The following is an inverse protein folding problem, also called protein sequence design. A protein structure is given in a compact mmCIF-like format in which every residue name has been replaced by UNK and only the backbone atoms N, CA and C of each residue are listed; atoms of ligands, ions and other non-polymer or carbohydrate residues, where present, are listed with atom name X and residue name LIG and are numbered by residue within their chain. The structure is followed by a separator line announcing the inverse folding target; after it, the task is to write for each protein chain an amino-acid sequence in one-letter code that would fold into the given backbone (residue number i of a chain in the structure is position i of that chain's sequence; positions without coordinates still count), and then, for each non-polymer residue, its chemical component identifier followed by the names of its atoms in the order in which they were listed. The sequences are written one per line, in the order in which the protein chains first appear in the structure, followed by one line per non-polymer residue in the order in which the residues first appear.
data_IF_666060805119
#
_entry.id   IF_666060805119
#
_cell.length_a   1.000
_cell.length_b   1.000
_cell.length_c   1.000
_cell.angle_alpha   90.00
_cell.angle_beta   90.00
_cell.angle_gamma   90.00
#
_symmetry.space_group_name_H-M   'P 1'
#
loop_
_entity.id
_entity.type
_entity.pdbx_description
1 polymer ?
#
# COMPACT_ATOMS: atom_id res chain seq x y z
N UNK A 1 7.34 11.34 -14.64
CA UNK A 1 5.36 11.36 -14.81
C UNK A 1 5.35 11.97 -13.59
N UNK A 2 4.25 12.70 -13.08
CA UNK A 2 3.62 13.38 -11.45
C UNK A 2 3.41 11.80 -10.47
N UNK A 3 3.91 12.37 -9.48
CA UNK A 3 2.64 11.39 -8.63
C UNK A 3 1.13 11.84 -8.70
N UNK A 4 0.61 10.74 -8.01
CA UNK A 4 -1.07 10.88 -7.92
C UNK A 4 -1.41 11.58 -6.65
N UNK A 5 -2.35 12.49 -6.71
CA UNK A 5 -2.98 12.70 -5.39
C UNK A 5 -3.53 12.06 -4.65
N UNK A 6 -2.90 10.68 -3.92
CA UNK A 6 -3.34 9.41 -3.50
C UNK A 6 -2.01 9.00 -2.25
N UNK A 7 -2.84 9.24 -0.97
CA UNK A 7 -1.72 8.12 -0.01
C UNK A 7 -2.08 7.12 -0.01
N UNK A 8 -0.54 6.29 0.20
CA UNK A 8 -0.67 4.90 0.40
C UNK A 8 -0.61 4.99 1.71
N UNK A 9 -1.48 3.70 2.50
CA UNK A 9 -1.41 3.36 3.99
C UNK A 9 -0.75 1.99 4.01
N UNK A 10 0.51 2.23 4.81
CA UNK A 10 0.29 0.69 4.94
C UNK A 10 1.10 0.17 6.52
N UNK A 11 0.03 -0.61 7.19
CA UNK A 11 0.57 -1.47 8.59
C UNK A 11 1.70 -2.36 8.31
N UNK A 12 2.36 -2.65 9.31
CA UNK A 12 3.66 -3.45 9.78
C UNK A 12 3.97 -3.92 11.00
N UNK A 13 4.45 -4.96 10.70
CA UNK A 13 5.10 -5.88 12.06
C UNK A 13 6.24 -6.59 11.74
N UNK A 14 7.84 -6.39 11.78
CA UNK A 14 8.71 -7.47 10.77
C UNK A 14 8.52 -7.50 9.91
N UNK A 15 8.53 -6.83 8.58
CA UNK A 15 8.43 -7.14 7.45
C UNK A 15 9.93 -6.60 6.77
N UNK A 16 11.11 -6.93 7.10
CA UNK A 16 12.33 -6.31 5.98
C UNK A 16 12.41 -6.81 4.81
N UNK A 17 11.81 -8.34 4.63
CA UNK A 17 12.48 -9.07 3.57
C UNK A 17 10.75 -8.76 2.42
N UNK A 18 9.78 -8.16 2.70
CA UNK A 18 8.89 -7.95 1.78
C UNK A 18 8.42 -6.68 1.83
N UNK A 19 8.75 -5.65 2.78
CA UNK A 19 8.86 -4.04 2.36
C UNK A 19 9.93 -3.59 1.66
N UNK A 20 11.26 -3.67 1.10
CA UNK A 20 11.36 -3.39 0.33
C UNK A 20 11.04 -3.65 -1.45
N UNK A 21 10.31 -4.35 -1.41
CA UNK A 21 9.59 -4.91 -2.60
C UNK A 21 8.44 -3.97 -2.93
N UNK A 22 7.13 -3.87 -1.75
CA UNK A 22 6.70 -2.73 -1.53
C UNK A 22 7.10 -1.95 -2.21
N UNK A 23 7.50 -0.78 -1.51
CA UNK A 23 8.30 0.03 -1.69
C UNK A 23 8.70 0.89 -2.93
N UNK A 24 9.78 -0.14 -3.77
CA UNK A 24 9.76 -0.40 -5.34
C UNK A 24 8.90 -0.65 -6.23
N UNK A 25 7.69 -1.28 -5.58
CA UNK A 25 6.52 -0.84 -6.37
C UNK A 25 5.69 0.19 -6.89
N UNK A 26 5.95 1.29 -5.24
CA UNK A 26 5.32 2.49 -4.99
C UNK A 26 5.79 3.84 -5.62
N UNK A 27 7.38 3.30 -6.00
CA UNK A 27 8.53 4.30 -6.77
C UNK A 27 7.78 5.00 -7.76
N UNK A 28 7.57 6.41 -7.57
CA UNK A 28 6.78 7.48 -9.12
C UNK A 28 5.36 7.07 -9.01
N UNK A 29 5.24 6.89 -7.91
CA UNK A 29 3.11 6.56 -8.06
C UNK A 29 2.57 7.37 -7.30
N UNK A 30 2.71 7.45 -5.84
CA UNK A 30 1.88 8.07 -4.89
C UNK A 30 2.57 10.02 -4.66
N UNK A 31 1.65 10.35 -4.28
CA UNK A 31 2.14 11.72 -3.67
C UNK A 31 2.44 11.87 -2.25
N UNK A 32 2.06 10.61 -1.67
CA UNK A 32 2.21 10.10 0.06
C UNK A 32 2.67 8.77 0.27
N UNK A 33 3.44 8.48 0.97
CA UNK A 33 3.04 7.08 1.21
C UNK A 33 3.51 6.88 3.49
N UNK A 34 2.65 6.77 3.90
CA UNK A 34 2.54 6.45 5.12
C UNK A 34 2.88 4.88 5.67
N UNK A 35 3.61 4.75 6.59
CA UNK A 35 4.06 3.41 6.91
C UNK A 35 3.34 3.61 8.60
N UNK A 36 2.61 2.92 9.13
CA UNK A 36 2.59 2.55 10.81
C UNK A 36 2.91 1.03 11.28
N UNK A 37 4.10 1.36 11.48
CA UNK A 37 5.27 0.34 12.50
C UNK A 37 4.70 0.26 13.56
N UNK A 38 4.02 -1.65 14.02
CA UNK A 38 3.34 -1.58 15.12
C UNK A 38 4.48 -2.03 16.35
N UNK A 39 5.66 -1.68 16.27
CA UNK A 39 6.69 -2.18 16.78
C UNK A 39 7.75 -3.59 16.48
N UNK A 40 8.28 -3.22 15.49
CA UNK A 40 9.27 -4.04 14.42
C UNK A 40 10.48 -4.20 15.09
N UNK A 41 11.34 -5.21 15.28
CA UNK A 41 12.53 -5.32 16.13
C UNK A 41 13.53 -5.94 15.00
N UNK A 42 12.99 -6.07 13.48
CA UNK A 42 13.91 -6.30 12.86
C UNK A 42 14.20 -4.95 11.79
N UNK A 43 14.96 -4.94 10.86
CA UNK A 43 14.96 -3.89 9.93
C UNK A 43 14.46 -3.07 9.10
N UNK A 44 12.54 -3.45 9.68
CA UNK A 44 11.25 -3.07 8.57
C UNK A 44 11.33 -1.21 9.22
N UNK A 45 11.74 -1.06 10.40
CA UNK A 45 11.54 0.68 10.51
C UNK A 45 13.02 1.61 9.55
N UNK A 46 13.84 0.90 9.46
CA UNK A 46 15.32 1.56 9.32
C UNK A 46 15.10 1.18 7.62
N UNK A 47 14.27 0.36 6.57
CA UNK A 47 13.89 0.09 5.43
C UNK A 47 12.82 1.46 5.25
N UNK A 48 12.08 1.69 6.08
CA UNK A 48 10.98 2.86 5.75
C UNK A 48 11.49 4.14 5.90
N UNK A 49 12.51 4.43 6.72
CA UNK A 49 12.93 5.69 6.44
C UNK A 49 13.69 5.90 6.02
N UNK A 50 14.26 5.02 5.13
CA UNK A 50 15.10 5.07 3.91
C UNK A 50 14.38 5.30 2.70
N UNK A 51 13.42 5.22 2.65
CA UNK A 51 12.66 5.12 1.35
C UNK A 51 11.64 6.22 0.88
N UNK A 52 11.88 7.30 1.88
CA UNK A 52 11.36 8.67 2.25
C UNK A 52 9.87 8.43 2.21
N UNK A 53 9.47 7.37 2.85
CA UNK A 53 8.16 7.24 3.23
C UNK A 53 7.80 7.71 4.45
N UNK A 54 6.77 8.55 5.06
CA UNK A 54 6.33 8.74 6.46
C UNK A 54 6.35 7.40 7.30
N UNK A 55 7.36 7.52 8.56
CA UNK A 55 7.37 6.33 9.31
C UNK A 55 6.64 6.94 10.23
N UNK A 56 5.29 6.09 11.06
CA UNK A 56 4.79 6.53 12.21
C UNK A 56 5.15 5.29 13.03
N UNK A 57 5.03 5.18 14.05
CA UNK A 57 5.44 4.23 15.52
C UNK A 57 3.79 3.98 15.96
N UNK A 58 3.53 3.15 16.18
CA UNK A 58 1.81 2.79 17.09
C UNK A 58 1.98 1.59 17.38
N UNK A 59 1.17 1.97 18.52
CA UNK A 59 0.73 0.54 19.48
C UNK A 59 -0.36 -0.46 18.36
N UNK A 60 -0.26 -1.55 18.86
CA UNK A 60 -0.98 -2.52 17.40
C UNK A 60 -2.89 -2.53 18.00
N UNK A 61 -3.32 -2.29 17.46
CA UNK A 61 -4.57 -2.14 17.68
C UNK A 61 -5.69 -2.96 17.14
N UNK A 62 -5.01 -4.31 16.37
CA UNK A 62 -5.74 -4.99 15.47
C UNK A 62 -5.82 -4.22 13.86
N UNK A 63 -6.17 -5.20 13.05
CA UNK A 63 -5.61 -4.97 11.67
C UNK A 63 -7.12 -3.24 11.27
N UNK A 64 -8.81 -3.93 11.89
CA UNK A 64 -9.11 -2.23 11.30
C UNK A 64 -8.64 -1.33 11.83
N UNK A 65 -8.53 -1.24 13.02
CA UNK A 65 -8.33 0.06 13.85
C UNK A 65 -6.40 0.58 13.15
N UNK A 66 -5.39 -0.38 13.22
CA UNK A 66 -4.65 0.17 12.58
C UNK A 66 -4.82 0.80 11.38
N UNK A 67 -5.72 0.34 10.36
CA UNK A 67 -5.92 0.89 9.17
C UNK A 67 -6.63 2.30 9.14
N UNK A 68 -7.76 2.52 10.62
CA UNK A 68 -7.93 3.50 10.14
C UNK A 68 -7.33 4.41 10.77
N UNK A 69 -6.33 4.32 11.88
CA UNK A 69 -5.52 5.08 12.39
C UNK A 69 -4.50 5.49 11.20
N UNK A 70 -3.81 4.76 10.40
CA UNK A 70 -3.19 5.32 8.96
C UNK A 70 -4.15 5.88 8.13
N UNK A 71 -5.47 5.65 8.11
CA UNK A 71 -6.06 6.40 7.03
C UNK A 71 -5.93 8.21 7.79
N UNK A 72 -6.43 8.29 8.93
CA UNK A 72 -6.53 9.17 9.58
C UNK A 72 -5.15 10.19 9.59
N UNK A 73 -4.25 10.07 8.88
CA UNK A 73 -3.03 10.28 9.00
C UNK A 73 -2.51 10.99 7.65
N UNK A 74 -3.87 10.52 6.32
CA UNK A 74 -3.73 10.53 4.93
C UNK A 74 -3.88 12.18 4.46
N UNK A 75 -3.02 12.51 4.02
CA UNK A 75 -3.20 14.26 3.01
C UNK A 75 -3.93 14.11 2.15
N UNK A 76 -4.10 12.99 1.51
CA UNK A 76 -4.90 13.35 0.47
C UNK A 76 -6.55 12.73 0.40
N UNK A 77 -7.32 12.85 -0.23
CA UNK A 77 -8.73 12.48 -0.32
C UNK A 77 -9.19 11.00 -0.56
N UNK A 78 -8.31 10.43 -1.35
CA UNK A 78 -7.61 8.67 -2.37
C UNK A 78 -6.81 8.70 -1.25
N UNK A 79 -7.27 6.95 -0.77
CA UNK A 79 -6.21 6.58 0.20
C UNK A 79 -5.79 4.79 -0.79
N UNK A 80 -4.86 4.32 -1.05
CA UNK A 80 -4.62 3.45 -1.45
C UNK A 80 -4.33 2.77 -0.18
N UNK A 81 -5.27 1.83 0.74
CA UNK A 81 -4.41 0.68 1.66
C UNK A 81 -3.83 -0.53 1.25
N UNK A 82 -2.66 -0.97 1.09
CA UNK A 82 -2.09 -2.05 1.03
C UNK A 82 -1.45 -2.68 2.24
N UNK A 83 -1.17 -4.20 2.28
CA UNK A 83 -0.42 -4.82 2.76
C UNK A 83 1.08 -5.09 2.91
N UNK A 84 1.88 -5.02 4.05
CA UNK A 84 3.34 -4.79 3.80
C UNK A 84 3.89 -5.44 3.01
N UNK A 85 2.96 -6.95 3.04
CA UNK A 85 3.53 -7.92 2.04
C UNK A 85 3.20 -8.32 0.28
N UNK A 86 2.17 -6.83 0.08
CA UNK A 86 1.61 -6.96 -1.02
C UNK A 86 2.87 -6.00 -1.80
N UNK A 87 2.23 -5.95 -3.43
CA UNK A 87 3.47 -5.02 -4.31
C UNK A 87 2.03 -5.03 -5.30
N UNK A 88 2.15 -3.39 -6.00
CA UNK A 88 1.41 -2.84 -7.18
C UNK A 88 2.19 -3.25 -8.60
N UNK A 89 1.03 -4.21 -9.13
CA UNK A 89 1.40 -4.16 -10.79
C UNK A 89 1.29 -3.46 -11.57
N UNK A 90 2.67 -3.42 -12.96
CA UNK A 90 2.47 -2.23 -13.57
C UNK A 90 0.97 -1.84 -14.27
N UNK A 91 0.46 -2.50 -14.49
CA UNK A 91 -1.33 -2.87 -15.15
C UNK A 91 -2.02 -1.69 -14.03
N UNK A 92 -1.73 -2.62 -12.55
CA UNK A 92 -2.35 -1.72 -11.81
C UNK A 92 -2.64 -0.37 -11.71
N UNK A 93 -1.42 -0.05 -11.48
CA UNK A 93 -0.43 1.51 -11.33
C UNK A 93 -0.98 2.02 -12.58
N UNK A 94 -0.97 1.49 -13.75
CA UNK A 94 -1.18 2.22 -15.02
C UNK A 94 -2.98 2.49 -15.02
N UNK A 95 -4.07 1.77 -14.43
CA UNK A 95 -5.55 1.90 -14.56
C UNK A 95 -5.44 2.59 -13.53
N UNK A 96 -4.75 3.15 -12.45
CA UNK A 96 -5.13 4.31 -11.47
C UNK A 96 -5.20 5.43 -12.24
N UNK A 97 -3.87 5.42 -12.90
CA UNK A 97 -3.33 6.82 -13.06
C UNK A 97 -4.64 7.21 -14.42
N UNK A 98 -4.88 6.25 -14.93
CA UNK A 98 -5.79 6.74 -16.07
C UNK A 98 -7.26 7.25 -15.27
N UNK A 99 -7.64 6.67 -14.27
CA UNK A 99 -8.78 6.77 -13.79
C UNK A 99 -9.00 8.51 -13.33
N UNK A 100 -7.55 8.72 -12.83
CA UNK A 100 -6.76 9.86 -12.47
C UNK A 100 -6.98 11.35 -13.88
N UNK A 101 -6.44 10.72 -15.10
CA UNK A 101 -6.01 11.44 -15.90
C UNK A 101 -7.78 11.84 -16.62
N UNK A 102 -8.29 11.25 -16.47
CA UNK A 102 -9.77 10.69 -17.32
C UNK A 102 -11.23 11.58 -16.33
N UNK A 103 -10.25 11.88 -15.33
CA UNK A 103 -11.45 12.26 -13.81
C UNK A 103 -12.35 11.14 -13.21
N UNK A 104 -12.50 9.80 -13.82
CA UNK A 104 -13.61 8.95 -13.87
C UNK A 104 -12.97 8.43 -12.11
N UNK A 105 -12.02 8.69 -11.94
CA UNK A 105 -11.88 8.14 -10.27
C UNK A 105 -13.01 8.76 -9.82
N UNK A 106 -13.72 10.13 -10.18
CA UNK A 106 -14.81 10.89 -9.39
C UNK A 106 -15.67 9.99 -8.79
N UNK A 107 -16.13 9.49 -10.24
CA UNK A 107 -17.66 8.46 -10.48
C UNK A 107 -18.04 7.49 -9.06
N UNK A 108 -17.17 7.21 -8.12
CA UNK A 108 -17.32 6.48 -7.02
C UNK A 108 -16.65 7.22 -6.10
N UNK A 109 -17.13 6.60 -4.77
CA UNK A 109 -16.50 6.55 -3.80
C UNK A 109 -15.46 6.17 -3.24
N UNK A 110 -15.55 4.85 -3.60
CA UNK A 110 -14.46 3.86 -3.71
C UNK A 110 -14.40 2.72 -4.97
N UNK A 111 -12.94 2.14 -4.32
CA UNK A 111 -12.31 0.90 -5.44
C UNK A 111 -12.45 -0.23 -4.64
N UNK A 112 -12.50 -1.38 -5.27
CA UNK A 112 -11.82 -2.54 -4.88
C UNK A 112 -10.72 -2.91 -6.31
N UNK A 113 -9.56 -3.53 -5.72
CA UNK A 113 -8.87 -3.93 -7.06
C UNK A 113 -8.38 -5.44 -6.48
N UNK A 114 -8.47 -6.55 -7.79
CA UNK A 114 -8.02 -8.09 -7.63
C UNK A 114 -6.85 -7.96 -7.10
N UNK A 115 -6.91 -9.64 -6.00
CA UNK A 115 -5.77 -9.88 -5.43
C UNK A 115 -5.19 -10.68 -6.54
N UNK A 116 -3.93 -10.98 -6.42
CA UNK A 116 -3.31 -12.14 -7.03
C UNK A 116 -2.61 -13.01 -5.87
N UNK A 117 -2.77 -13.57 -5.57
CA UNK A 117 -2.14 -14.55 -4.56
C UNK A 117 -0.66 -15.75 -4.61
N UNK A 118 0.02 -15.06 -3.75
CA UNK A 118 1.26 -16.41 -4.19
C UNK A 118 1.46 -17.31 -2.63
N UNK A 119 1.37 -18.36 -3.48
CA UNK A 119 1.09 -19.48 -2.26
C UNK A 119 2.12 -20.62 -2.81
N UNK A 120 3.13 -21.30 -1.87
CA UNK A 120 3.54 -22.38 -1.35
C UNK A 120 4.38 -22.54 -3.23
N UNK A 121 4.95 -21.42 -2.97
CA UNK A 121 6.17 -21.66 -4.63
C UNK A 121 5.33 -21.15 -6.13
N UNK A 122 3.99 -21.14 -6.19
CA UNK A 122 3.45 -20.13 -7.31
C UNK A 122 2.28 -19.33 -6.91
N UNK A 123 1.89 -18.71 -8.42
CA UNK A 123 0.58 -17.71 -8.53
C UNK A 123 -0.69 -18.81 -8.17
N UNK A 124 -1.40 -18.56 -7.84
CA UNK A 124 -2.75 -18.79 -7.29
C UNK A 124 -3.94 -18.33 -8.64
N UNK A 125 -3.87 -19.09 -9.66
CA UNK A 125 -4.44 -18.55 -10.59
C UNK A 125 -6.22 -18.69 -11.11
N UNK A 126 -6.39 -19.45 -10.10
CA UNK A 126 -7.87 -20.43 -10.35
C UNK A 126 -8.60 -20.41 -8.90
N UNK A 127 -9.71 -20.81 -8.72
CA UNK A 127 -10.64 -20.62 -7.64
C UNK A 127 -11.12 -19.03 -6.88
N UNK A 128 -11.09 -19.59 -5.73
CA UNK A 128 -11.83 -18.50 -5.02
C UNK A 128 -10.65 -17.20 -4.53
N UNK A 129 -9.48 -17.37 -4.75
CA UNK A 129 -8.44 -16.42 -4.74
C UNK A 129 -7.59 -15.96 -5.57
N UNK A 130 -8.53 -16.26 -6.96
CA UNK A 130 -8.42 -15.79 -8.17
C UNK A 130 -9.28 -14.64 -9.00
N UNK A 131 -8.96 -13.70 -9.73
CA UNK A 131 -8.58 -12.09 -9.29
C UNK A 131 -9.84 -11.91 -8.56
#
# INVERSE_FOLDING_TARGET
MSNLPLTVTVITLNEERNLPRLLESLRDFAGETIIVDSGSTDQTSQIARSSGARLETHPWLGYGQQKNFAQSLAKYDWVLSIDADEALTAALKQEIRERFADQTIQEHTAYSMPRLSFYLGRWIRHGGWYP
#
